data_IF_196849228365
#
_entry.id   IF_196849228365
#
_cell.length_a   1.000
_cell.length_b   1.000
_cell.length_c   1.000
_cell.angle_alpha   90.00
_cell.angle_beta   90.00
_cell.angle_gamma   90.00
#
_symmetry.space_group_name_H-M   'P 1'
#
loop_
_entity.id
_entity.type
_entity.pdbx_description
1 polymer ?
#
# COMPACT_ATOMS: atom_id res chain seq x y z
N UNK A 1 5.77 -16.35 7.61
CA UNK A 1 4.45 -16.46 8.08
C UNK A 1 4.84 -16.16 9.39
N UNK A 2 4.04 -15.57 10.49
CA UNK A 2 4.92 -15.34 11.92
C UNK A 2 5.01 -13.39 12.06
N UNK A 3 4.88 -12.51 11.16
CA UNK A 3 4.87 -11.24 11.83
C UNK A 3 3.13 -10.73 11.34
N UNK A 4 3.12 -10.09 12.38
CA UNK A 4 1.65 -8.98 11.99
C UNK A 4 1.45 -8.64 10.75
N UNK A 5 0.28 -8.76 10.13
CA UNK A 5 0.44 -8.13 8.54
C UNK A 5 -0.19 -6.72 8.76
N UNK A 6 0.36 -6.02 9.04
CA UNK A 6 0.83 -4.55 9.03
C UNK A 6 1.15 -4.35 7.44
N UNK A 7 0.70 -4.23 6.00
CA UNK A 7 1.04 -3.85 5.19
C UNK A 7 -0.13 -2.70 4.45
N UNK A 8 0.98 -2.16 3.38
CA UNK A 8 0.10 -1.13 2.62
C UNK A 8 0.24 -1.57 0.91
N UNK A 9 -0.16 -1.88 0.03
CA UNK A 9 -0.52 -1.59 -1.48
C UNK A 9 -0.78 -0.48 -1.91
N UNK A 10 0.18 -0.19 -3.06
CA UNK A 10 0.56 1.67 -3.81
C UNK A 10 0.53 0.78 -5.39
N UNK A 11 -0.76 1.48 -6.04
CA UNK A 11 -0.75 1.87 -7.35
C UNK A 11 0.73 2.18 -8.03
N UNK A 12 1.03 1.74 -8.36
CA UNK A 12 3.01 1.65 -8.62
C UNK A 12 3.86 1.12 -8.05
N UNK A 13 5.03 1.24 -9.04
CA UNK A 13 6.31 -0.07 -8.31
C UNK A 13 6.75 1.31 -7.86
N UNK A 14 7.38 1.12 -6.53
CA UNK A 14 8.33 1.88 -6.40
C UNK A 14 9.45 1.22 -6.29
N UNK A 15 9.96 0.35 -6.54
CA UNK A 15 11.55 0.14 -7.20
C UNK A 15 11.86 0.67 -8.24
N UNK A 16 11.01 1.07 -8.99
CA UNK A 16 11.45 1.89 -10.01
C UNK A 16 10.93 3.62 -10.06
N UNK A 17 10.90 4.40 -8.98
CA UNK A 17 10.15 4.97 -8.91
C UNK A 17 10.87 6.08 -7.95
N UNK A 18 11.27 7.37 -8.85
CA UNK A 18 12.23 8.15 -7.69
C UNK A 18 12.07 8.28 -6.26
N UNK A 19 12.46 8.95 -6.04
CA UNK A 19 12.54 9.08 -4.25
C UNK A 19 11.58 9.92 -3.76
N UNK A 20 12.20 11.07 -4.62
CA UNK A 20 10.79 12.45 -4.46
C UNK A 20 9.72 12.26 -5.16
N UNK A 21 9.53 11.16 -5.63
CA UNK A 21 8.17 10.77 -6.31
C UNK A 21 6.81 10.07 -5.61
N UNK A 22 8.26 9.09 -4.44
CA UNK A 22 7.51 8.05 -3.32
C UNK A 22 5.91 8.38 -3.01
N UNK A 23 5.83 9.89 -2.84
CA UNK A 23 4.65 9.84 -1.86
C UNK A 23 3.43 9.94 -2.97
N UNK A 24 3.82 10.16 -4.21
CA UNK A 24 2.79 9.77 -5.69
C UNK A 24 1.98 8.95 -5.52
N UNK A 25 2.08 7.64 -5.47
CA UNK A 25 1.31 6.42 -5.83
C UNK A 25 0.29 6.03 -5.02
N UNK A 26 -0.55 6.47 -5.40
CA UNK A 26 -2.14 6.08 -4.14
C UNK A 26 -1.71 5.07 -3.46
N UNK A 27 -2.09 4.82 -2.70
CA UNK A 27 -2.70 4.02 -1.27
C UNK A 27 -4.03 3.05 -1.70
N UNK A 28 -3.95 1.90 -2.27
CA UNK A 28 -4.97 1.14 -2.76
C UNK A 28 -5.73 0.06 -1.59
N UNK A 29 -4.59 -0.38 -1.06
CA UNK A 29 -5.17 -1.17 0.32
C UNK A 29 -4.25 -1.53 1.28
N UNK A 30 -4.79 -1.21 2.92
CA UNK A 30 -4.45 -0.89 3.63
C UNK A 30 -4.60 -2.16 5.11
N UNK A 31 -3.80 -3.17 5.23
CA UNK A 31 -3.80 -3.97 6.33
C UNK A 31 -3.48 -3.52 7.44
N UNK A 32 -4.11 -3.76 8.85
CA UNK A 32 -3.73 -3.46 10.20
C UNK A 32 -4.23 -4.30 10.76
N UNK A 33 -3.32 -5.04 11.63
CA UNK A 33 -4.10 -6.24 12.33
C UNK A 33 -4.03 -7.20 11.49
N UNK A 34 -4.62 -7.85 10.75
CA UNK A 34 -4.56 -8.70 9.62
C UNK A 34 -6.44 -8.36 9.03
N UNK A 35 -6.46 -7.27 9.38
CA UNK A 35 -7.98 -6.67 8.84
C UNK A 35 -7.83 -5.20 7.76
N UNK A 36 -8.32 -5.28 6.70
CA UNK A 36 -8.78 -4.22 5.91
C UNK A 36 -9.18 -3.10 6.64
N UNK A 37 -8.13 -2.04 7.08
CA UNK A 37 -8.87 -0.60 7.37
C UNK A 37 -8.87 0.23 6.21
N UNK A 38 -8.16 0.42 5.19
CA UNK A 38 -8.73 1.18 3.86
C UNK A 38 -8.71 0.10 2.62
N UNK A 39 -9.73 0.73 1.53
CA UNK A 39 -9.41 0.10 0.12
C UNK A 39 -10.45 1.03 -0.37
N UNK A 40 -9.29 1.29 -1.77
CA UNK A 40 -10.03 2.25 -2.62
C UNK A 40 -10.74 1.47 -3.59
N UNK A 41 -12.23 2.46 -4.07
CA UNK A 41 -12.83 2.02 -4.90
C UNK A 41 -12.36 1.41 -5.90
N UNK A 42 -12.24 0.68 -6.77
CA UNK A 42 -11.88 0.26 -8.08
C UNK A 42 -12.94 0.90 -9.21
N UNK A 43 -12.65 2.06 -9.63
CA UNK A 43 -13.61 2.41 -10.85
C UNK A 43 -13.44 1.99 -12.15
#
# INVERSE_FOLDING_TARGET
>A
MGKAADLCVLGGDLLHTAPHDIPSPPVTLTVFDGRVVHEADEG
#
